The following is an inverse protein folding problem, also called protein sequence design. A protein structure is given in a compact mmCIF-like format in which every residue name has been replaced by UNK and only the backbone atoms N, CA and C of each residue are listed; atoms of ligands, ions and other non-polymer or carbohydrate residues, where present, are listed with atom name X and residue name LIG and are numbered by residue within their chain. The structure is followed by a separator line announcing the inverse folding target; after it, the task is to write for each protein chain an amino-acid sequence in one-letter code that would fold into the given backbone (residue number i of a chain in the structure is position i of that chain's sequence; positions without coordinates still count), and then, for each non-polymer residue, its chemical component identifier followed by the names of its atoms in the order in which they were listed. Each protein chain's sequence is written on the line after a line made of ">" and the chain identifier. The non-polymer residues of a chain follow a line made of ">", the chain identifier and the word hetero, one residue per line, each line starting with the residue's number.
data_IF_412957907999
#
_entry.id   IF_412957907999
#
_cell.length_a   1.000
_cell.length_b   1.000
_cell.length_c   1.000
_cell.angle_alpha   90.00
_cell.angle_beta   90.00
_cell.angle_gamma   90.00
#
_symmetry.space_group_name_H-M   'P 1'
#
loop_
_entity.id
_entity.type
_entity.pdbx_description
1 polymer ?
#
# COMPACT_ATOMS: atom_id res chain seq x y z
N UNK A 1 9.06 -11.23 -10.32
CA UNK A 1 9.65 -9.41 -10.08
C UNK A 1 8.41 -8.58 -10.08
N UNK A 2 8.15 -8.00 -9.03
CA UNK A 2 6.69 -7.07 -8.06
C UNK A 2 6.72 -5.78 -8.29
N UNK A 3 5.68 -5.06 -9.24
CA UNK A 3 6.16 -3.54 -9.06
C UNK A 3 4.25 -2.78 -8.96
N UNK A 4 5.01 -1.83 -8.27
CA UNK A 4 3.14 -1.31 -7.64
C UNK A 4 3.56 0.54 -8.62
N UNK A 5 2.00 0.52 -9.16
CA UNK A 5 2.29 1.84 -9.81
C UNK A 5 0.96 2.12 -8.71
N UNK A 6 0.94 3.90 -9.19
CA UNK A 6 -0.31 4.38 -8.72
C UNK A 6 -0.57 5.60 -9.77
N UNK A 7 -1.88 6.50 -10.45
CA UNK A 7 -2.15 7.19 -10.96
C UNK A 7 -1.65 8.59 -10.36
N UNK A 8 -1.62 9.29 -10.83
CA UNK A 8 -1.33 10.69 -10.61
C UNK A 8 -2.10 11.81 -11.12
N UNK A 9 -2.47 12.70 -10.78
CA UNK A 9 -3.50 13.80 -11.02
C UNK A 9 -3.29 14.95 -10.41
N UNK A 10 -3.78 16.06 -11.10
CA UNK A 10 -3.69 17.37 -10.58
C UNK A 10 -4.68 17.51 -9.54
N UNK A 11 -4.37 17.84 -8.26
CA UNK A 11 -5.57 17.92 -7.18
C UNK A 11 -6.18 19.02 -7.50
N UNK A 12 -7.16 19.48 -7.50
CA UNK A 12 -8.45 21.07 -7.47
C UNK A 12 -9.48 21.12 -6.56
N UNK A 13 -10.05 22.11 -6.46
CA UNK A 13 -10.86 22.52 -4.86
C UNK A 13 -11.89 21.56 -4.64
N UNK A 14 -11.96 21.28 -3.98
CA UNK A 14 -12.68 20.39 -3.37
C UNK A 14 -12.62 18.94 -3.26
N UNK A 15 -11.35 18.53 -3.62
CA UNK A 15 -10.99 17.45 -3.99
C UNK A 15 -11.39 16.64 -5.17
N UNK A 16 -11.48 17.16 -5.84
CA UNK A 16 -11.84 17.13 -7.63
C UNK A 16 -10.46 16.77 -8.32
N UNK A 17 -10.31 16.36 -9.11
CA UNK A 17 -9.09 15.60 -9.67
C UNK A 17 -9.39 15.86 -11.21
N UNK A 18 -8.26 16.93 -11.86
CA UNK A 18 -8.28 16.32 -13.22
C UNK A 18 -8.05 14.81 -14.03
N UNK A 19 -7.91 14.37 -15.05
CA UNK A 19 -8.02 13.43 -15.73
C UNK A 19 -6.85 12.58 -14.87
N UNK A 20 -6.97 11.41 -14.61
CA UNK A 20 -5.48 11.05 -13.90
C UNK A 20 -4.80 9.92 -14.96
N UNK A 21 -3.78 9.89 -14.71
CA UNK A 21 -2.62 8.89 -16.13
C UNK A 21 -1.79 8.09 -14.54
N UNK A 22 -1.51 6.95 -15.37
CA UNK A 22 -1.03 5.73 -14.80
C UNK A 22 0.85 6.39 -14.94
N UNK A 23 1.56 6.38 -13.59
CA UNK A 23 2.90 7.04 -13.51
C UNK A 23 3.85 5.60 -14.37
N UNK A 24 4.50 5.63 -15.55
CA UNK A 24 4.95 4.76 -16.28
C UNK A 24 6.43 4.28 -15.05
N UNK A 25 6.63 3.22 -15.15
CA UNK A 25 7.50 2.24 -14.52
C UNK A 25 9.14 3.25 -14.97
N UNK A 26 9.85 3.04 -13.64
CA UNK A 26 10.71 3.04 -14.21
C UNK A 26 11.85 1.97 -15.04
N UNK A 27 12.89 2.54 -15.77
CA UNK A 27 13.26 1.35 -16.45
C UNK A 27 14.26 0.22 -15.45
N UNK A 28 14.03 -0.52 -15.11
CA UNK A 28 14.63 -1.75 -14.19
C UNK A 28 15.32 -2.70 -14.88
N UNK A 29 16.55 -2.89 -14.89
CA UNK A 29 17.09 -4.20 -15.88
C UNK A 29 18.34 -4.47 -14.81
N UNK A 30 18.80 -5.68 -15.31
CA UNK A 30 20.11 -6.55 -14.37
C UNK A 30 21.30 -6.46 -15.03
N UNK A 31 22.51 -6.02 -14.98
CA UNK A 31 23.68 -6.01 -14.83
C UNK A 31 24.31 -7.16 -14.23
N UNK A 32 24.52 -8.09 -15.51
CA UNK A 32 25.56 -9.46 -15.07
C UNK A 32 27.03 -9.16 -14.80
N UNK A 33 27.56 -8.08 -15.29
CA UNK A 33 29.09 -8.03 -15.05
C UNK A 33 29.20 -7.25 -13.28
N UNK A 34 28.57 -7.04 -13.06
CA UNK A 34 28.29 -6.07 -11.31
C UNK A 34 27.67 -6.66 -11.15
N UNK A 35 26.79 -7.71 -11.33
CA UNK A 35 25.80 -8.53 -10.36
C UNK A 35 24.45 -7.77 -9.69
N UNK A 36 24.03 -6.73 -10.03
CA UNK A 36 23.35 -6.18 -9.20
C UNK A 36 22.25 -5.07 -10.51
N UNK A 37 20.72 -4.88 -9.98
CA UNK A 37 19.92 -4.33 -10.58
C UNK A 37 20.29 -2.99 -10.56
N UNK A 38 19.70 -2.01 -11.69
CA UNK A 38 19.98 -0.73 -11.91
C UNK A 38 18.54 -0.26 -12.48
N UNK A 39 17.90 1.21 -12.02
CA UNK A 39 17.38 1.89 -12.27
C UNK A 39 18.24 3.21 -13.84
N UNK A 40 17.07 3.24 -14.46
CA UNK A 40 17.81 4.10 -15.70
C UNK A 40 16.95 5.44 -15.63
N UNK A 41 16.54 6.69 -15.06
CA UNK A 41 16.22 7.43 -15.05
C UNK A 41 15.69 8.74 -16.73
N UNK A 42 15.27 9.53 -17.09
CA UNK A 42 14.65 9.96 -18.48
C UNK A 42 16.19 10.35 -18.75
N UNK A 43 16.91 11.05 -18.39
CA UNK A 43 18.24 11.49 -18.92
C UNK A 43 18.82 10.76 -19.28
N UNK A 44 18.80 8.88 -18.57
CA UNK A 44 19.98 7.73 -19.27
C UNK A 44 20.51 7.47 -17.98
N UNK A 45 20.84 8.24 -17.38
CA UNK A 45 21.60 8.16 -15.68
C UNK A 45 21.07 6.85 -15.21
N UNK A 46 22.11 5.76 -14.58
CA UNK A 46 21.65 4.69 -14.08
C UNK A 46 22.17 4.94 -12.73
N UNK A 47 22.05 4.70 -12.27
CA UNK A 47 21.29 4.01 -10.47
C UNK A 47 21.33 2.84 -10.16
N UNK A 48 23.03 2.37 -9.66
CA UNK A 48 22.57 0.75 -9.44
C UNK A 48 21.46 0.68 -7.95
N UNK A 49 20.90 -0.43 -7.98
CA UNK A 49 20.39 -0.58 -7.12
C UNK A 49 20.95 -1.51 -5.72
N UNK A 50 20.47 -0.90 -4.30
CA UNK A 50 21.06 -1.62 -3.11
C UNK A 50 20.21 -3.37 -2.72
N UNK A 51 20.80 -4.38 -2.49
CA UNK A 51 19.71 -5.28 -1.69
C UNK A 51 19.36 -5.14 -0.24
N UNK A 52 18.14 -5.82 0.39
CA UNK A 52 17.63 -5.06 0.83
C UNK A 52 17.41 -3.62 1.44
N UNK A 53 17.72 -2.89 0.40
CA UNK A 53 16.83 -1.68 0.17
C UNK A 53 16.04 -1.27 -0.66
N UNK A 54 16.60 -1.54 -2.08
CA UNK A 54 16.13 -1.26 -3.61
C UNK A 54 15.27 -2.49 -4.00
N UNK A 55 15.68 -3.94 -3.40
CA UNK A 55 14.88 -4.90 -4.13
C UNK A 55 15.96 -5.92 -2.78
N UNK A 56 14.66 -7.20 -2.59
CA UNK A 56 15.17 -8.35 -2.36
C UNK A 56 14.35 -9.22 -2.19
N UNK A 57 14.45 -10.73 -1.46
CA UNK A 57 14.02 -11.64 -1.68
C UNK A 57 12.67 -12.22 -0.49
N UNK A 58 11.60 -11.23 -0.68
CA UNK A 58 11.05 -11.67 0.63
C UNK A 58 9.83 -13.10 0.24
N UNK A 59 10.31 -13.54 1.35
CA UNK A 59 9.11 -14.87 1.67
C UNK A 59 7.51 -14.52 2.13
N UNK A 60 7.24 -13.43 2.41
CA UNK A 60 5.72 -13.17 2.92
C UNK A 60 5.58 -11.65 3.29
N UNK A 61 4.45 -11.44 2.76
CA UNK A 61 3.54 -10.11 3.01
C UNK A 61 2.80 -9.44 3.92
N UNK A 62 2.79 -8.75 4.57
CA UNK A 62 1.87 -8.15 6.05
C UNK A 62 0.48 -7.55 5.16
N UNK A 63 -0.29 -8.13 5.75
CA UNK A 63 -1.97 -7.51 5.42
C UNK A 63 -2.36 -6.61 6.50
N UNK A 64 -2.50 -5.44 5.75
CA UNK A 64 -2.12 -4.07 6.26
C UNK A 64 -2.87 -2.81 6.12
N UNK A 65 -3.55 -2.10 6.30
CA UNK A 65 -3.70 -0.99 5.55
C UNK A 65 -3.06 0.20 6.06
N UNK A 66 -2.60 0.89 5.40
CA UNK A 66 -1.55 2.04 5.68
C UNK A 66 -2.54 3.26 5.41
N UNK A 67 -3.54 4.63 6.41
CA UNK A 67 -3.72 5.49 5.95
C UNK A 67 -2.90 6.87 6.69
N UNK A 68 -2.92 7.90 5.74
CA UNK A 68 -2.93 9.32 5.70
C UNK A 68 -3.52 9.78 7.11
N UNK A 69 -3.09 10.74 8.19
CA UNK A 69 -3.20 11.89 8.93
C UNK A 69 -4.42 12.71 7.99
N UNK A 70 -5.38 12.99 9.14
CA UNK A 70 -6.40 14.00 8.32
C UNK A 70 -5.80 15.37 7.66
N UNK A 71 -6.10 15.69 7.13
CA UNK A 71 -5.24 16.94 6.00
C UNK A 71 -3.70 16.33 5.08
N UNK A 72 -3.53 15.10 5.21
CA UNK A 72 -2.50 14.57 4.22
C UNK A 72 -3.39 13.76 3.41
N UNK A 73 -2.52 13.94 1.72
CA UNK A 73 -2.95 13.07 0.94
C UNK A 73 -1.65 12.38 0.45
N UNK A 74 -1.68 11.44 -0.41
CA UNK A 74 -1.02 9.81 -0.45
C UNK A 74 -0.11 10.39 -2.07
N UNK A 75 0.68 11.23 -2.31
CA UNK A 75 1.88 11.13 -3.31
C UNK A 75 2.74 10.41 -3.86
N UNK A 76 3.07 9.10 -2.94
CA UNK A 76 3.63 8.31 -3.43
C UNK A 76 3.33 6.53 -2.34
N UNK A 77 3.48 5.69 -3.67
CA UNK A 77 3.61 4.38 -2.70
C UNK A 77 5.26 3.43 -3.06
N UNK A 78 5.45 2.57 -1.80
CA UNK A 78 6.60 1.60 -2.40
C UNK A 78 6.25 0.52 -1.17
N UNK A 79 6.82 -0.58 -1.68
CA UNK A 79 7.31 -1.79 -0.51
C UNK A 79 8.64 -1.12 -0.02
N UNK A 80 8.17 -1.80 1.44
CA UNK A 80 9.45 -1.50 2.07
C UNK A 80 9.92 -3.28 2.66
N UNK A 81 11.31 -3.20 2.81
CA UNK A 81 11.60 -4.87 3.26
C UNK A 81 11.65 -4.35 5.05
N UNK A 82 11.42 -5.36 5.23
CA UNK A 82 12.01 -5.76 7.06
C UNK A 82 12.38 -6.98 6.95
N UNK A 83 13.56 -7.10 8.02
CA UNK A 83 13.99 -8.08 8.16
C UNK A 83 12.52 -8.26 9.50
N UNK A 84 12.47 -9.91 9.83
CA UNK A 84 11.58 -10.42 11.31
C UNK A 84 12.85 -11.12 11.91
N UNK A 85 13.29 -11.05 12.99
CA UNK A 85 13.95 -12.07 13.39
C UNK A 85 13.26 -13.28 13.70
N UNK A 86 13.91 -14.21 13.24
CA UNK A 86 13.32 -15.72 13.30
C UNK A 86 14.39 -16.24 14.41
N UNK A 87 13.11 -16.85 15.18
CA UNK A 87 13.99 -17.81 16.22
C UNK A 87 14.94 -19.21 15.93
N UNK A 88 15.27 -19.27 14.72
CA UNK A 88 15.59 -20.09 13.94
C UNK A 88 17.01 -19.60 12.89
N UNK A 89 18.12 -18.80 13.04
CA UNK A 89 18.88 -18.67 12.62
C UNK A 89 18.57 -18.29 10.55
N UNK A 90 17.82 -17.92 10.43
CA UNK A 90 17.24 -17.94 9.01
C UNK A 90 16.29 -16.44 8.61
N UNK A 91 17.03 -15.29 8.47
CA UNK A 91 16.05 -14.15 8.27
C UNK A 91 15.42 -14.32 7.20
N UNK A 92 13.95 -14.14 7.45
CA UNK A 92 13.00 -14.13 6.32
C UNK A 92 12.76 -12.75 6.12
N UNK A 93 12.86 -12.48 4.63
CA UNK A 93 12.37 -10.88 4.65
C UNK A 93 10.48 -11.03 4.69
N UNK A 94 9.96 -9.96 5.34
CA UNK A 94 9.50 -9.40 5.48
C UNK A 94 8.70 -7.88 4.44
N UNK A 95 7.71 -8.25 3.10
CA UNK A 95 7.19 -7.25 2.73
C UNK A 95 6.03 -6.29 3.08
N UNK A 96 6.05 -5.20 3.09
CA UNK A 96 5.29 -4.28 3.84
C UNK A 96 4.91 -3.35 3.13
N UNK A 97 3.97 -1.99 3.01
CA UNK A 97 3.75 -1.42 2.37
C UNK A 97 4.08 -0.17 2.85
N UNK A 98 4.01 0.76 2.40
CA UNK A 98 4.50 2.52 2.42
C UNK A 98 3.78 3.21 1.82
N UNK A 99 3.52 4.57 2.33
CA UNK A 99 2.67 5.40 1.63
C UNK A 99 3.78 6.89 2.17
N UNK A 100 3.94 7.61 0.90
CA UNK A 100 4.32 8.98 0.88
C UNK A 100 3.24 9.46 1.10
N UNK A 101 3.43 10.62 2.06
CA UNK A 101 2.15 11.44 2.24
C UNK A 101 2.78 13.00 2.32
N UNK A 102 1.52 13.82 2.04
CA UNK A 102 2.12 15.37 1.86
C UNK A 102 0.58 16.34 2.46
N UNK A 103 0.98 17.49 2.88
CA UNK A 103 -0.04 17.88 3.58
C UNK A 103 -0.97 18.69 2.63
N UNK A 104 -1.87 18.80 2.42
CA UNK A 104 -2.79 19.59 1.37
C UNK A 104 -3.90 19.86 1.67
N UNK A 105 -4.20 21.50 0.66
CA UNK A 105 -5.27 22.40 0.97
C UNK A 105 -6.47 21.74 0.37
N UNK A 106 -7.44 21.24 0.73
CA UNK A 106 -8.73 20.65 0.49
C UNK A 106 -9.04 21.74 -0.70
N UNK A 107 -9.34 23.07 0.56
CA UNK A 107 -10.50 23.87 -0.33
C UNK A 107 -9.54 24.48 -2.00
N UNK A 108 -8.66 24.56 -1.33
CA UNK A 108 -7.77 25.33 -2.64
C UNK A 108 -7.35 24.07 -3.55
N UNK A 109 -7.07 22.91 -3.61
CA UNK A 109 -6.71 22.10 -4.41
C UNK A 109 -5.21 21.95 -4.57
N UNK A 110 -4.37 22.36 -3.27
CA UNK A 110 -2.96 22.23 -3.60
C UNK A 110 -2.23 21.56 -2.72
N UNK A 111 -1.43 21.04 -2.84
CA UNK A 111 -0.07 20.18 -2.21
C UNK A 111 0.50 21.79 -1.00
N UNK A 112 0.63 21.25 0.27
CA UNK A 112 0.92 22.76 0.98
C UNK A 112 2.19 22.38 2.17
N UNK A 113 3.39 22.73 2.15
CA UNK A 113 4.42 22.42 3.13
C UNK A 113 4.99 21.40 2.93
N UNK A 114 5.42 21.46 1.51
CA UNK A 114 6.17 20.09 1.15
C UNK A 114 7.68 19.69 2.08
N UNK A 115 7.96 20.35 2.79
CA UNK A 115 8.94 19.68 3.84
C UNK A 115 8.40 19.10 5.09
N UNK A 116 7.06 19.00 4.88
CA UNK A 116 6.36 17.70 6.35
C UNK A 116 6.09 16.88 4.76
N UNK A 117 6.07 16.60 4.21
CA UNK A 117 6.41 15.32 3.56
C UNK A 117 6.99 14.19 4.22
N UNK A 118 6.35 13.04 4.27
CA UNK A 118 6.97 11.71 4.89
C UNK A 118 6.40 10.28 4.41
N UNK A 119 7.29 9.41 4.64
CA UNK A 119 6.83 8.41 4.18
C UNK A 119 6.25 7.37 5.66
N UNK A 120 5.26 6.79 5.38
CA UNK A 120 4.48 6.13 6.23
C UNK A 120 4.11 4.83 5.73
N UNK A 121 4.43 3.85 7.40
CA UNK A 121 3.90 2.26 7.41
C UNK A 121 3.29 2.48 8.50
N UNK A 122 2.86 1.03 8.92
CA UNK A 122 2.45 0.86 9.98
C UNK A 122 3.58 0.76 10.78
N UNK A 123 3.32 0.84 12.35
CA UNK A 123 4.46 0.44 13.33
C UNK A 123 4.28 -0.99 13.61
N UNK A 124 5.45 -1.21 13.20
CA UNK A 124 6.12 -2.72 13.40
C UNK A 124 6.41 -3.09 14.71
N UNK A 125 5.52 -2.95 15.96
CA UNK A 125 5.34 -3.84 17.50
C UNK A 125 6.22 -4.99 17.28
N UNK A 126 7.27 -5.63 17.44
CA UNK A 126 7.66 -6.90 17.45
C UNK A 126 6.88 -7.87 18.28
N UNK A 127 5.94 -7.01 19.31
CA UNK A 127 5.21 -7.79 20.07
C UNK A 127 4.44 -8.14 20.14
N UNK A 128 3.50 -8.15 18.68
CA UNK A 128 2.54 -7.71 17.92
C UNK A 128 2.60 -8.86 17.13
N UNK A 129 2.61 -10.28 17.08
CA UNK A 129 3.05 -11.26 16.43
C UNK A 129 1.72 -11.10 15.69
N UNK A 130 1.36 -10.34 14.43
CA UNK A 130 0.57 -10.37 13.51
C UNK A 130 0.40 -12.13 13.22
N UNK A 131 -0.75 -12.92 13.47
CA UNK A 131 -1.43 -13.97 13.02
C UNK A 131 -0.97 -14.05 11.63
N UNK A 132 0.11 -15.49 11.42
CA UNK A 132 0.04 -16.28 9.89
C UNK A 132 -1.23 -16.37 9.65
N UNK A 133 -1.79 -16.24 8.39
CA UNK A 133 -3.03 -16.57 7.99
C UNK A 133 -2.60 -17.73 6.68
N UNK A 134 -2.54 -19.07 7.58
CA UNK A 134 -1.84 -20.17 7.54
C UNK A 134 -2.93 -20.58 5.80
N UNK A 135 -1.99 -21.21 4.81
CA UNK A 135 -3.05 -21.80 3.89
C UNK A 135 -2.82 -22.85 3.69
N UNK A 136 -2.07 -23.96 4.92
CA UNK A 136 -1.99 -24.89 4.40
C UNK A 136 -1.34 -25.49 3.72
N UNK A 137 -2.40 -26.53 2.77
CA UNK A 137 -1.81 -27.05 2.05
C UNK A 137 -2.90 -26.68 0.36
N UNK A 138 -2.51 -25.53 -0.33
CA UNK A 138 -3.43 -24.72 -1.14
C UNK A 138 -3.71 -25.35 -2.25
N UNK A 139 -4.62 -25.66 -3.01
CA UNK A 139 -4.82 -25.67 -4.66
C UNK A 139 -4.74 -24.03 -5.17
N UNK A 140 -4.59 -24.10 -6.46
CA UNK A 140 -4.67 -22.46 -7.28
C UNK A 140 -6.39 -22.00 -7.12
N UNK A 141 -6.37 -20.65 -6.87
CA UNK A 141 -7.57 -20.27 -6.85
C UNK A 141 -8.74 -20.08 -7.88
N UNK A 142 -8.17 -20.52 -9.03
CA UNK A 142 -8.40 -20.26 -10.37
C UNK A 142 -9.76 -21.62 -10.40
N UNK A 143 -9.18 -22.93 -9.61
CA UNK A 143 -9.97 -23.59 -9.57
C UNK A 143 -11.13 -23.44 -8.36
N UNK A 144 -11.17 -22.56 -7.54
CA UNK A 144 -11.88 -21.86 -6.36
C UNK A 144 -13.55 -22.18 -6.67
N UNK A 145 -14.53 -22.25 -6.00
CA UNK A 145 -16.09 -22.23 -6.29
C UNK A 145 -15.79 -20.81 -5.60
N UNK A 146 -15.34 -20.33 -4.68
CA UNK A 146 -15.49 -19.07 -3.99
C UNK A 146 -14.38 -18.00 -3.68
N UNK A 147 -14.59 -17.01 -3.62
CA UNK A 147 -13.25 -15.79 -3.53
C UNK A 147 -13.84 -14.90 -2.56
N UNK A 148 -13.61 -15.03 -1.16
CA UNK A 148 -14.36 -14.33 -0.11
C UNK A 148 -12.70 -13.33 0.33
N UNK A 149 -13.53 -12.13 1.07
CA UNK A 149 -12.64 -11.30 1.61
C UNK A 149 -11.93 -12.22 2.84
N UNK A 150 -10.41 -12.90 3.22
CA UNK A 150 -10.51 -13.03 4.58
C UNK A 150 -9.64 -12.60 5.64
N UNK A 151 -9.06 -11.50 5.33
CA UNK A 151 -8.45 -10.76 6.38
C UNK A 151 -7.86 -9.45 5.65
N UNK A 152 -8.35 -8.63 6.62
CA UNK A 152 -7.66 -6.95 6.13
C UNK A 152 -6.87 -6.09 7.06
N UNK A 153 -6.29 -6.62 8.10
CA UNK A 153 -5.45 -5.75 9.14
C UNK A 153 -4.72 -6.16 9.99
N UNK A 154 -3.71 -6.36 10.20
CA UNK A 154 -2.74 -6.95 11.15
C UNK A 154 -2.61 -8.43 11.30
N UNK A 155 -1.36 -9.00 10.21
CA UNK A 155 -1.05 -10.09 9.88
C UNK A 155 -0.26 -9.63 8.77
N UNK A 156 0.32 -11.65 8.36
CA UNK A 156 0.74 -11.72 7.35
C UNK A 156 0.82 -13.10 6.48
N UNK A 157 1.32 -13.05 5.08
CA UNK A 157 1.10 -14.61 4.55
C UNK A 157 2.43 -14.71 3.89
N UNK A 158 2.44 -15.64 3.94
CA UNK A 158 4.29 -16.48 3.37
C UNK A 158 3.76 -16.91 1.86
N UNK A 159 4.97 -16.86 1.10
CA UNK A 159 4.60 -17.35 -0.39
C UNK A 159 5.03 -18.62 -0.08
N UNK A 160 4.26 -19.40 -0.82
CA UNK A 160 4.53 -20.72 -0.58
C UNK A 160 4.08 -21.58 -2.17
N UNK A 161 4.66 -22.91 -2.35
CA UNK A 161 4.35 -23.49 -2.82
C UNK A 161 2.98 -24.13 -2.50
N UNK A 162 1.90 -24.43 -4.11
CA UNK A 162 0.79 -25.31 -4.07
C UNK A 162 1.13 -26.17 -3.69
N UNK A 163 -0.12 -27.08 -3.44
CA UNK A 163 0.18 -28.58 -2.73
C UNK A 163 0.52 -29.35 -3.89
N UNK A 164 1.60 -30.51 -2.97
CA UNK A 164 1.84 -31.51 -4.31
C UNK A 164 1.02 -32.30 -4.68
N UNK A 165 -0.01 -32.71 -4.33
CA UNK A 165 -1.11 -33.47 -4.75
C UNK A 165 -1.58 -33.10 -5.71
N UNK A 166 -2.24 -31.45 -5.66
CA UNK A 166 -3.21 -31.10 -6.09
C UNK A 166 -2.99 -30.01 -7.81
N UNK A 167 -1.71 -29.82 -7.25
CA UNK A 167 -0.49 -29.06 -8.48
C UNK A 167 0.88 -29.49 -8.81
N UNK A 168 0.95 -30.62 -8.21
CA UNK A 168 2.82 -31.27 -7.99
C UNK A 168 3.69 -29.76 -7.19
N UNK A 169 2.98 -28.54 -6.87
CA UNK A 169 3.75 -27.75 -6.43
C UNK A 169 4.72 -26.70 -7.43
N UNK A 170 3.21 -26.12 -8.51
CA UNK A 170 4.12 -25.92 -9.63
C UNK A 170 3.97 -24.01 -9.79
N UNK A 171 3.30 -23.89 -9.24
CA UNK A 171 2.53 -22.42 -8.43
C UNK A 171 3.21 -22.11 -7.33
N UNK A 172 3.76 -20.88 -7.44
CA UNK A 172 3.82 -20.06 -5.78
C UNK A 172 2.24 -18.72 -5.53
N UNK A 173 2.54 -19.29 -4.27
CA UNK A 173 0.93 -18.49 -4.30
C UNK A 173 0.97 -17.65 -2.52
N UNK A 174 -0.09 -16.98 -2.18
CA UNK A 174 -0.76 -16.21 -3.31
C UNK A 174 -0.03 -15.79 -4.11
N UNK A 175 -1.45 -15.66 -5.49
CA UNK A 175 -0.89 -14.72 -6.64
C UNK A 175 -1.25 -12.61 -6.37
N UNK A 176 -0.60 -12.45 -6.78
CA UNK A 176 -1.17 -10.75 -7.02
C UNK A 176 -2.31 -10.72 -8.18
N UNK A 177 -3.31 -10.12 -7.79
CA UNK A 177 -4.26 -9.42 -8.67
C UNK A 177 -4.04 -8.06 -8.74
N UNK A 178 -4.06 -8.70 -10.62
CA UNK A 178 -2.74 -7.74 -11.51
C UNK A 178 -4.41 -6.51 -12.01
N UNK A 179 -5.26 -6.42 -11.59
CA UNK A 179 -6.50 -5.30 -11.84
C UNK A 179 -6.40 -4.02 -11.26
N UNK A 180 -6.40 -3.31 -12.12
CA UNK A 180 -6.54 -2.16 -11.08
C UNK A 180 -7.74 -1.39 -9.81
N UNK A 181 -7.20 -0.80 -9.27
CA UNK A 181 -7.70 -0.61 -8.19
C UNK A 181 -8.32 1.32 -8.02
N UNK A 182 -9.26 1.54 -8.52
CA UNK A 182 -9.84 2.67 -9.02
C UNK A 182 -11.16 3.00 -8.48
N UNK A 183 -11.24 4.38 -7.88
CA UNK A 183 -12.57 4.95 -7.26
C UNK A 183 -13.40 5.43 -8.48
N UNK A 184 -14.72 5.62 -8.98
CA UNK A 184 -15.35 5.98 -9.52
C UNK A 184 -16.56 6.84 -8.86
N UNK A 185 -16.66 8.42 -8.62
CA UNK A 185 -15.72 9.04 -9.50
C UNK A 185 -14.36 9.32 -8.95
N UNK A 186 -13.04 9.56 -9.66
CA UNK A 186 -11.47 8.89 -8.99
C UNK A 186 -11.68 10.69 -7.74
N UNK A 187 -10.70 10.23 -6.79
CA UNK A 187 -10.46 10.81 -5.89
C UNK A 187 -9.15 10.61 -5.20
N UNK A 188 -8.89 12.05 -4.25
CA UNK A 188 -7.58 11.97 -3.70
C UNK A 188 -7.35 10.41 -2.79
N UNK A 189 -6.37 10.06 -2.99
CA UNK A 189 -5.73 8.70 -1.82
C UNK A 189 -5.37 9.35 -0.40
N UNK A 190 -6.22 9.18 0.63
CA UNK A 190 -6.17 8.98 1.99
C UNK A 190 -5.39 7.62 2.62
N UNK A 191 -5.56 6.51 2.09
CA UNK A 191 -4.88 5.47 2.38
C UNK A 191 -4.86 4.29 1.31
N UNK A 192 -3.76 3.33 1.33
CA UNK A 192 -3.77 1.90 0.74
C UNK A 192 -3.76 0.94 1.57
N UNK A 193 -4.34 -0.50 1.30
CA UNK A 193 -4.05 -1.57 1.88
C UNK A 193 -3.75 -2.73 1.03
N UNK A 194 -3.18 -3.65 1.15
CA UNK A 194 -3.00 -5.19 0.74
C UNK A 194 -4.01 -5.82 1.88
N UNK A 195 -4.75 -6.69 1.45
CA UNK A 195 -5.54 -7.71 1.40
C UNK A 195 -5.36 -9.03 0.84
N UNK A 196 -5.70 -10.47 1.64
CA UNK A 196 -6.09 -11.46 0.76
C UNK A 196 -7.50 -11.97 0.87
N UNK A 197 -7.62 -12.39 -0.19
CA UNK A 197 -9.04 -12.73 -0.99
C UNK A 197 -8.78 -14.31 -1.46
N UNK A 198 -9.54 -14.83 -0.99
CA UNK A 198 -9.17 -16.41 -1.08
C UNK A 198 -10.36 -17.50 -1.10
N UNK A 199 -10.40 -18.94 -0.33
CA UNK A 199 -11.53 -19.74 -0.03
C UNK A 199 -9.98 -20.69 1.00
N UNK A 200 -10.88 -21.07 1.91
CA UNK A 200 -10.10 -22.48 2.47
C UNK A 200 -9.70 -23.86 1.42
N UNK A 201 -8.82 -24.16 1.45
CA UNK A 201 -7.69 -24.60 0.92
C UNK A 201 -7.14 -24.42 -0.48
N UNK A 202 -7.28 -23.18 -0.85
CA UNK A 202 -6.76 -22.61 -1.74
C UNK A 202 -5.60 -21.02 -1.65
N UNK A 203 -4.92 -20.79 -2.32
CA UNK A 203 -4.40 -20.19 -2.47
C UNK A 203 -4.40 -19.02 -2.00
N UNK A 204 -5.69 -18.23 -2.65
CA UNK A 204 -5.84 -17.07 -2.95
C UNK A 204 -5.28 -15.98 -3.92
N UNK A 205 -5.48 -14.69 -3.79
CA UNK A 205 -4.71 -13.65 -4.32
C UNK A 205 -5.23 -12.41 -3.08
N UNK A 206 -3.36 -11.43 -3.18
CA UNK A 206 -3.25 -10.40 -2.34
C UNK A 206 -3.93 -9.42 -3.82
N UNK A 207 -4.83 -8.28 -3.23
CA UNK A 207 -5.44 -7.54 -3.43
C UNK A 207 -4.83 -5.97 -2.96
N UNK A 208 -4.67 -5.05 -3.95
CA UNK A 208 -4.38 -3.57 -3.19
C UNK A 208 -6.12 -3.14 -2.77
N UNK A 209 -6.38 -2.22 -1.62
CA UNK A 209 -7.26 -2.04 -1.55
C UNK A 209 -7.23 -0.05 -1.36
N UNK A 210 -8.03 0.80 -1.73
CA UNK A 210 -7.88 2.52 -1.68
C UNK A 210 -8.61 3.20 -1.16
N UNK A 211 -8.28 4.18 0.07
CA UNK A 211 -9.09 4.60 0.40
C UNK A 211 -8.84 6.40 0.48
N UNK A 212 -10.46 7.32 0.58
CA UNK A 212 -10.51 7.89 -0.02
C UNK A 212 -9.42 8.97 1.54
N UNK A 213 -8.97 10.27 0.98
CA UNK A 213 -8.64 11.84 2.10
C UNK A 213 -9.53 11.32 3.08
N UNK A 214 -9.19 11.41 4.72
CA UNK A 214 -9.97 12.05 5.81
C UNK A 214 -9.97 13.94 6.02
N UNK A 215 -11.21 14.00 5.81
CA UNK A 215 -11.38 15.28 5.85
C UNK A 215 -11.80 15.77 7.12
N UNK A 216 -12.01 15.14 8.24
CA UNK A 216 -12.89 15.27 9.35
C UNK A 216 -12.04 16.78 10.27
N UNK A 217 -11.07 17.21 10.10
CA UNK A 217 -10.56 18.14 10.89
C UNK A 217 -10.81 19.00 9.92
N UNK A 218 -11.02 19.15 8.61
CA UNK A 218 -11.48 20.55 7.79
C UNK A 218 -12.26 20.80 8.13
N UNK A 219 -13.45 20.35 7.81
CA UNK A 219 -14.93 20.54 8.46
C UNK A 219 -14.94 20.70 10.05
N UNK A 220 -14.44 20.58 11.06
CA UNK A 220 -14.63 20.76 12.22
C UNK A 220 -14.23 22.06 12.33
N UNK A 221 -13.19 23.04 11.37
CA UNK A 221 -13.39 24.41 11.51
C UNK A 221 -14.41 25.14 11.47
N UNK A 222 -15.19 24.75 9.91
CA UNK A 222 -16.02 25.22 9.45
C UNK A 222 -17.54 25.43 10.46
N UNK A 223 -17.81 24.31 11.24
CA UNK A 223 -18.81 24.33 12.23
C UNK A 223 -18.57 25.46 13.15
N UNK A 224 -17.42 25.49 13.39
CA UNK A 224 -17.42 26.67 14.96
C UNK A 224 -17.38 27.58 14.39
N UNK A 225 -17.08 27.88 13.15
CA UNK A 225 -17.17 29.22 12.56
C UNK A 225 -18.38 30.19 11.92
N UNK A 226 -19.32 28.92 11.73
CA UNK A 226 -20.54 29.33 11.04
C UNK A 226 -21.77 28.79 12.30
N UNK A 227 -21.11 28.87 13.70
CA UNK A 227 -22.13 29.50 14.96
C UNK A 227 -21.46 30.27 15.43
N UNK A 228 -21.64 31.78 15.16
CA UNK A 228 -21.15 32.80 16.29
C UNK A 228 -21.91 32.31 17.60
N UNK A 229 -20.89 31.99 18.99
CA UNK A 229 -21.23 32.00 20.08
C UNK A 229 -22.59 32.94 20.61
N UNK A 230 -23.66 31.97 20.87
CA UNK A 230 -24.90 32.81 21.66
C UNK A 230 -24.31 33.77 22.32
N UNK A 231 -24.80 35.19 21.35
CA UNK A 231 -24.52 36.61 22.36
C UNK A 231 -25.28 36.10 23.99
N UNK A 232 -24.29 36.30 24.71
CA UNK A 232 -24.90 36.33 25.91
C UNK A 232 -25.22 37.69 26.33
N UNK A 233 -26.56 37.76 26.23
CA UNK A 233 -27.45 39.11 26.49
C UNK A 233 -27.00 39.06 27.94
N UNK A 234 -25.91 39.72 28.64
CA UNK A 234 -26.51 40.71 29.82
C UNK A 234 -27.00 41.70 29.80
N UNK A 235 -28.16 41.48 29.97
CA UNK A 235 -29.42 41.98 30.39
C UNK A 235 -28.64 43.33 31.72
N UNK A 236 -28.76 44.73 31.67
CA UNK A 236 -28.23 45.92 32.20
C UNK A 236 -29.00 45.66 33.79
#
# INVERSE_FOLDING_TARGET
>A
MIHVQIKEAELKPLGLTEKSEWKELEIFNYNETIGSFFVKNDNGTQTFLKENVDYGFPDQIRLEDVRAPDSFVITGVAFQFFEVPSSQESYSGSLQLRIRVTPFDYFEGRLINDNQTKWLSTECDAWRYDSELDLGYPDLLTKSPKNNIYWTNGGYVKFQNSDMIKDAGQSTVPFFDAQNVEGDPEFPLGGIGVLHRGHDGYGGFLIFQIFKTRLSNVFKGDLYDAYPSPNVFVDK
#
